data_IF_604248951547
#
_entry.id   IF_604248951547
#
_cell.length_a   1.000
_cell.length_b   1.000
_cell.length_c   1.000
_cell.angle_alpha   90.00
_cell.angle_beta   90.00
_cell.angle_gamma   90.00
#
_symmetry.space_group_name_H-M   'P 1'
#
loop_
_entity.id
_entity.type
_entity.pdbx_description
1 polymer ?
#
# COMPACT_ATOMS: atom_id res chain seq x y z
N UNK A 1 -12.18 -42.74 -30.17
CA UNK A 1 -11.67 -41.86 -28.91
C UNK A 1 -11.54 -40.59 -28.91
N UNK A 2 -12.25 -39.84 -28.37
CA UNK A 2 -12.32 -38.31 -28.21
C UNK A 2 -10.91 -37.80 -27.29
N UNK A 3 -10.38 -37.42 -27.98
CA UNK A 3 -9.24 -36.41 -26.89
C UNK A 3 -9.67 -35.53 -25.89
N UNK A 4 -9.56 -35.55 -24.45
CA UNK A 4 -9.74 -34.77 -23.20
C UNK A 4 -8.73 -34.34 -23.28
N UNK A 5 -9.11 -33.01 -23.80
CA UNK A 5 -8.26 -31.52 -23.65
C UNK A 5 -8.84 -30.93 -21.78
N UNK A 6 -7.38 -31.60 -21.58
CA UNK A 6 -7.33 -30.37 -20.13
C UNK A 6 -6.72 -29.53 -20.43
N UNK A 7 -7.66 -28.35 -19.80
CA UNK A 7 -7.42 -27.26 -19.63
C UNK A 7 -6.79 -27.14 -18.69
N UNK A 8 -5.63 -26.59 -18.43
CA UNK A 8 -4.55 -26.58 -17.31
C UNK A 8 -5.14 -25.20 -16.81
N UNK A 9 -5.36 -24.75 -15.77
CA UNK A 9 -5.67 -23.46 -15.15
C UNK A 9 -4.07 -23.02 -14.45
N UNK A 10 -3.54 -22.57 -14.84
CA UNK A 10 -2.31 -21.71 -14.44
C UNK A 10 -2.87 -21.25 -13.55
N UNK A 11 -2.84 -21.09 -12.38
CA UNK A 11 -3.25 -19.82 -11.29
C UNK A 11 -1.50 -18.84 -11.39
N UNK A 12 -2.05 -17.86 -11.92
CA UNK A 12 -1.41 -16.45 -12.15
C UNK A 12 -1.32 -16.40 -10.84
N UNK A 13 0.04 -16.18 -10.21
CA UNK A 13 0.51 -15.59 -9.08
C UNK A 13 0.84 -14.15 -10.14
N UNK A 14 0.43 -13.25 -9.32
CA UNK A 14 0.37 -12.05 -9.87
C UNK A 14 2.21 -11.59 -9.62
N UNK A 15 3.13 -11.21 -10.54
CA UNK A 15 4.15 -11.21 -10.12
C UNK A 15 3.87 -9.65 -9.34
N UNK A 16 4.87 -9.29 -8.51
CA UNK A 16 5.46 -7.79 -8.06
C UNK A 16 4.87 -6.58 -8.93
N UNK A 17 4.80 -5.48 -8.87
CA UNK A 17 4.96 -4.62 -9.86
C UNK A 17 6.61 -3.79 -9.93
N UNK A 18 6.73 -4.11 -11.32
CA UNK A 18 8.34 -3.70 -11.73
C UNK A 18 8.57 -2.55 -11.17
N UNK A 19 9.78 -1.98 -11.33
CA UNK A 19 10.24 -0.51 -11.61
C UNK A 19 10.13 -0.18 -12.77
N UNK A 20 9.78 1.28 -12.33
CA UNK A 20 9.10 1.90 -13.75
C UNK A 20 8.10 1.56 -14.34
N UNK A 21 7.05 0.78 -13.65
CA UNK A 21 5.53 0.55 -14.16
C UNK A 21 4.79 1.44 -14.37
N UNK A 22 3.62 1.85 -14.25
CA UNK A 22 2.74 2.47 -14.32
C UNK A 22 2.14 2.13 -13.11
N UNK A 23 0.83 3.47 -12.71
CA UNK A 23 0.31 2.98 -11.50
C UNK A 23 -1.05 2.06 -12.33
N UNK A 24 -1.10 0.48 -11.62
CA UNK A 24 -1.94 -0.41 -11.99
C UNK A 24 -3.50 0.02 -11.03
N UNK A 25 -4.53 0.16 -12.09
CA UNK A 25 -6.03 0.52 -11.92
C UNK A 25 -6.04 1.51 -11.55
N UNK A 26 -5.62 3.21 -12.17
CA UNK A 26 -5.51 4.78 -11.37
C UNK A 26 -6.77 4.87 -11.19
N UNK A 27 -7.60 4.20 -11.80
CA UNK A 27 -8.88 4.86 -11.97
C UNK A 27 -10.48 4.53 -10.98
N UNK A 28 -10.19 3.04 -10.48
CA UNK A 28 -10.71 2.39 -9.47
C UNK A 28 -10.91 2.90 -8.56
N UNK A 29 -12.62 3.38 -8.27
CA UNK A 29 -12.65 4.10 -7.17
C UNK A 29 -12.74 3.50 -5.95
N UNK A 30 -12.24 3.62 -4.86
CA UNK A 30 -12.42 3.39 -3.45
C UNK A 30 -13.29 4.15 -2.32
N UNK A 31 -13.67 3.06 -1.70
CA UNK A 31 -14.56 3.88 -0.68
C UNK A 31 -13.35 4.23 0.83
N UNK A 32 -13.54 5.38 0.62
CA UNK A 32 -12.76 5.79 1.76
C UNK A 32 -13.58 5.79 3.42
N UNK A 33 -12.53 5.48 4.76
CA UNK A 33 -13.58 5.73 5.75
C UNK A 33 -14.36 6.90 6.16
N UNK A 34 -14.07 7.86 5.41
CA UNK A 34 -15.25 9.16 4.99
C UNK A 34 -16.38 8.84 4.58
N UNK A 35 -16.52 8.14 3.85
CA UNK A 35 -17.52 7.52 3.20
C UNK A 35 -17.24 7.95 1.44
N UNK A 36 -16.21 9.03 1.18
CA UNK A 36 -15.70 9.02 -0.15
C UNK A 36 -15.52 8.23 -0.82
N UNK A 37 -15.58 8.31 -2.12
CA UNK A 37 -15.20 7.76 -3.43
C UNK A 37 -13.74 8.20 -4.01
N UNK A 38 -12.60 7.57 -3.93
CA UNK A 38 -11.45 8.20 -4.71
C UNK A 38 -11.09 7.02 -5.29
N UNK A 39 -10.17 7.92 -6.40
CA UNK A 39 -9.01 6.63 -6.83
C UNK A 39 -7.63 6.95 -6.64
N UNK A 40 -6.47 6.34 -7.04
CA UNK A 40 -5.14 6.13 -6.94
C UNK A 40 -4.52 7.85 -8.06
N UNK A 41 -5.55 7.93 -9.16
CA UNK A 41 -4.68 9.34 -9.90
C UNK A 41 -5.84 10.24 -9.47
N UNK A 42 -6.38 10.50 -8.73
CA UNK A 42 -7.14 11.92 -7.71
C UNK A 42 -6.33 11.99 -7.10
N UNK A 43 -5.69 10.94 -5.97
CA UNK A 43 -4.55 11.41 -4.96
C UNK A 43 -3.36 11.34 -4.92
N UNK A 44 -3.05 10.95 -6.11
CA UNK A 44 -1.59 11.87 -6.80
C UNK A 44 -1.63 13.11 -7.00
N UNK A 45 -0.37 13.57 -6.77
CA UNK A 45 0.14 15.36 -6.33
C UNK A 45 1.29 15.44 -7.48
N UNK A 46 1.64 16.58 -7.61
CA UNK A 46 2.91 17.25 -8.46
C UNK A 46 3.53 16.09 -8.49
N UNK A 47 4.55 15.99 -7.25
CA UNK A 47 5.84 15.13 -7.11
C UNK A 47 5.13 13.13 -7.17
N UNK A 48 4.07 13.14 -7.42
CA UNK A 48 3.78 11.82 -7.34
C UNK A 48 3.10 11.32 -6.10
N UNK A 49 3.19 9.76 -5.70
CA UNK A 49 2.39 9.15 -4.86
C UNK A 49 2.57 7.88 -3.97
N UNK A 50 2.37 7.69 -3.00
CA UNK A 50 2.35 7.04 -2.34
C UNK A 50 1.10 6.47 -1.29
N UNK A 51 1.40 5.06 -1.94
CA UNK A 51 0.54 3.50 -1.70
C UNK A 51 0.82 3.06 -0.31
N UNK A 52 0.10 2.65 0.57
CA UNK A 52 0.17 1.89 1.57
C UNK A 52 -0.41 1.04 1.67
N UNK A 53 -0.59 -0.52 0.81
CA UNK A 53 -1.27 -1.52 1.71
C UNK A 53 -1.28 -2.24 3.03
N UNK A 54 -1.93 -1.56 3.63
CA UNK A 54 -2.31 -1.85 5.18
C UNK A 54 -3.40 -2.35 5.67
N UNK A 55 -3.54 -3.10 7.07
CA UNK A 55 -4.74 -3.42 7.71
C UNK A 55 -4.91 -3.01 9.59
N UNK A 56 -5.93 -3.69 9.70
CA UNK A 56 -6.62 -2.99 11.18
C UNK A 56 -5.60 -4.26 12.18
N UNK A 57 -5.42 -5.52 11.97
CA UNK A 57 -5.35 -6.70 12.40
C UNK A 57 -3.85 -7.12 12.73
N UNK A 58 -2.73 -6.81 11.46
CA UNK A 58 -1.80 -7.17 11.37
C UNK A 58 -0.95 -6.48 12.79
N UNK A 59 0.16 -7.29 13.49
CA UNK A 59 1.39 -7.05 14.16
C UNK A 59 2.31 -6.01 13.69
N UNK A 60 2.31 -6.33 12.47
CA UNK A 60 3.26 -5.86 11.94
C UNK A 60 2.89 -3.81 11.31
N UNK A 61 1.85 -4.19 11.26
CA UNK A 61 0.88 -2.41 10.82
C UNK A 61 0.94 -1.32 12.12
N UNK A 62 0.89 -2.72 13.24
CA UNK A 62 0.39 -1.91 14.87
C UNK A 62 2.12 -1.63 14.80
N UNK A 63 3.00 -2.19 14.89
CA UNK A 63 4.58 -1.78 14.90
C UNK A 63 5.14 -0.88 14.07
N UNK A 64 4.38 -0.52 13.09
CA UNK A 64 4.73 1.13 12.33
C UNK A 64 4.02 2.02 12.64
N UNK A 65 2.79 2.01 13.34
CA UNK A 65 1.83 3.05 13.62
C UNK A 65 2.43 4.65 13.80
N UNK A 66 2.96 4.79 14.83
CA UNK A 66 3.69 5.53 14.84
C UNK A 66 4.76 6.27 14.60
N UNK A 67 4.79 5.88 12.92
CA UNK A 67 5.08 6.57 11.73
C UNK A 67 4.21 6.63 10.52
N UNK A 68 2.67 6.21 10.34
CA UNK A 68 2.25 6.84 9.39
C UNK A 68 1.87 7.81 9.62
N UNK A 69 1.51 8.75 10.62
CA UNK A 69 1.07 10.02 10.24
C UNK A 69 2.27 11.09 10.08
N UNK A 70 3.71 10.51 10.70
CA UNK A 70 4.54 11.14 10.12
C UNK A 70 5.22 10.96 8.42
N UNK A 71 4.80 9.99 7.93
CA UNK A 71 4.96 9.55 6.39
C UNK A 71 3.68 10.33 5.60
N UNK A 72 2.46 11.01 6.25
CA UNK A 72 1.83 11.44 5.25
C UNK A 72 2.21 12.81 5.63
N UNK A 73 2.31 13.53 6.86
CA UNK A 73 2.77 14.62 6.79
C UNK A 73 4.11 14.87 6.17
N UNK A 74 5.21 13.74 5.80
CA UNK A 74 6.27 14.18 5.34
C UNK A 74 6.03 14.25 3.29
N UNK A 75 4.93 13.03 3.37
CA UNK A 75 4.43 13.02 1.82
C UNK A 75 4.17 14.10 1.08
N UNK A 76 3.05 14.77 2.31
CA UNK A 76 1.93 15.84 1.79
C UNK A 76 3.24 16.79 1.63
N UNK A 77 3.86 17.51 2.81
CA UNK A 77 5.01 18.94 2.33
C UNK A 77 5.93 18.24 1.09
N UNK A 78 5.88 17.28 0.49
CA UNK A 78 6.96 17.13 -1.01
C UNK A 78 6.03 16.86 -1.79
N UNK A 79 4.81 17.10 -1.69
CA UNK A 79 3.87 17.24 -2.98
C UNK A 79 3.49 15.62 -3.35
N UNK A 80 3.81 15.19 -2.17
CA UNK A 80 3.07 13.82 -3.01
C UNK A 80 2.22 13.08 -2.15
N UNK A 81 1.06 12.71 -3.01
CA UNK A 81 -0.20 12.42 -2.50
C UNK A 81 -0.21 10.97 -1.90
N UNK A 82 -0.94 10.83 -0.44
CA UNK A 82 -0.79 9.77 0.23
C UNK A 82 -1.97 8.52 0.44
N UNK A 83 -2.64 7.53 0.49
CA UNK A 83 -3.07 6.89 0.56
C UNK A 83 -2.75 5.41 0.95
N UNK A 84 -3.69 5.10 2.00
CA UNK A 84 -3.44 3.64 2.94
C UNK A 84 -4.66 2.61 2.39
N UNK A 85 -4.25 1.51 1.84
CA UNK A 85 -5.23 0.48 1.14
C UNK A 85 -5.43 -0.67 2.17
N UNK A 86 -6.92 -1.09 2.60
CA UNK A 86 -7.01 -2.26 3.27
C UNK A 86 -7.63 -3.57 1.77
N UNK A 87 -6.76 -4.37 1.79
CA UNK A 87 -6.85 -5.49 1.19
C UNK A 87 -7.62 -6.27 1.34
N UNK A 88 -7.43 -6.55 2.98
CA UNK A 88 -8.15 -7.77 3.51
C UNK A 88 -9.40 -8.42 3.32
N UNK A 89 -9.94 -8.38 1.84
CA UNK A 89 -11.72 -8.74 1.89
C UNK A 89 -11.84 -9.78 2.17
N UNK A 90 -10.61 -11.04 2.55
CA UNK A 90 -11.59 -12.15 2.99
C UNK A 90 -12.38 -11.70 4.76
N UNK A 91 -11.46 -10.95 4.91
CA UNK A 91 -11.65 -10.80 6.87
C UNK A 91 -12.68 -9.81 6.73
N UNK A 92 -12.80 -9.08 5.70
CA UNK A 92 -13.88 -7.56 5.63
C UNK A 92 -15.20 -7.85 6.98
N UNK A 93 -15.78 -8.94 7.03
CA UNK A 93 -17.11 -9.30 7.43
C UNK A 93 -16.77 -9.92 9.31
N UNK A 94 -16.02 -10.50 9.41
CA UNK A 94 -15.16 -11.20 10.20
C UNK A 94 -14.39 -11.20 11.11
N UNK A 95 -13.09 -10.29 10.86
CA UNK A 95 -12.45 -10.10 11.34
C UNK A 95 -11.51 -9.03 11.99
N UNK A 96 -12.41 -7.89 12.16
CA UNK A 96 -11.80 -6.58 12.60
C UNK A 96 -11.27 -5.79 11.49
N UNK A 97 -11.97 -5.80 10.39
CA UNK A 97 -11.52 -5.54 9.06
C UNK A 97 -12.31 -4.68 8.19
N UNK A 98 -13.46 -4.82 8.67
CA UNK A 98 -14.94 -3.82 8.12
C UNK A 98 -14.15 -2.34 8.43
N UNK A 99 -15.51 -1.99 7.37
CA UNK A 99 -15.62 -0.21 7.39
C UNK A 99 -15.62 0.44 8.93
N UNK A 100 -16.17 -0.02 9.48
CA UNK A 100 -16.65 0.65 11.11
C UNK A 100 -15.10 0.19 11.97
N UNK A 101 -14.50 -0.97 11.72
CA UNK A 101 -13.33 -1.32 12.33
C UNK A 101 -12.09 -0.15 12.11
N UNK A 102 -12.16 0.04 10.89
CA UNK A 102 -11.15 0.93 10.11
C UNK A 102 -11.52 2.33 10.72
N UNK A 103 -12.54 2.73 10.54
CA UNK A 103 -12.70 4.06 11.25
C UNK A 103 -12.09 4.10 12.93
N UNK A 104 -12.63 3.34 13.94
CA UNK A 104 -12.36 2.82 14.76
C UNK A 104 -10.54 2.79 15.22
N UNK A 105 -10.21 2.10 14.49
CA UNK A 105 -8.37 1.72 14.18
C UNK A 105 -8.31 3.20 13.47
N UNK A 106 -8.42 3.93 12.63
CA UNK A 106 -7.82 5.21 12.23
C UNK A 106 -8.05 6.52 13.48
N UNK A 107 -8.77 6.62 13.97
CA UNK A 107 -9.12 7.19 15.44
C UNK A 107 -8.36 6.89 16.74
N UNK A 108 -8.34 5.71 16.60
CA UNK A 108 -7.33 5.22 17.55
C UNK A 108 -5.83 5.90 17.46
N UNK A 109 -5.43 5.94 16.38
CA UNK A 109 -4.23 6.08 16.07
C UNK A 109 -4.26 7.57 15.32
N UNK A 110 -5.23 8.30 15.15
CA UNK A 110 -5.48 9.28 14.96
C UNK A 110 -4.68 9.65 13.50
N UNK A 111 -5.53 8.85 12.68
CA UNK A 111 -4.97 9.08 11.18
C UNK A 111 -5.96 10.42 10.79
N UNK A 112 -5.06 11.06 9.74
CA UNK A 112 -5.55 12.32 8.97
C UNK A 112 -5.05 12.28 7.64
N UNK A 113 -4.76 11.24 7.23
CA UNK A 113 -5.00 10.69 5.92
C UNK A 113 -5.88 9.59 5.07
N UNK A 114 -6.15 9.32 3.93
CA UNK A 114 -6.83 8.08 3.26
C UNK A 114 -6.78 6.86 3.99
N UNK A 115 -7.35 6.09 4.30
CA UNK A 115 -7.25 5.11 4.60
C UNK A 115 -8.69 4.33 3.64
N UNK A 116 -8.40 3.78 2.52
CA UNK A 116 -9.43 3.02 1.42
C UNK A 116 -9.95 1.48 1.71
N UNK A 117 -10.95 0.66 0.84
CA UNK A 117 -11.19 0.05 1.38
C UNK A 117 -10.69 -0.76 -0.65
N UNK A 118 -9.83 -1.62 -0.47
CA UNK A 118 -9.71 -2.69 -1.62
C UNK A 118 -10.88 -3.73 -1.64
N UNK A 119 -12.30 -3.11 -2.99
CA UNK A 119 -13.21 -4.20 -3.23
C UNK A 119 -12.11 -5.77 -3.81
N UNK A 120 -12.61 -6.72 -3.36
CA UNK A 120 -12.37 -8.31 -3.85
C UNK A 120 -10.75 -7.98 -3.76
N UNK A 121 -9.81 -7.04 -3.13
CA UNK A 121 -8.76 -7.38 -3.32
C UNK A 121 -8.00 -7.29 -4.63
N UNK A 122 -8.19 -6.02 -5.40
CA UNK A 122 -8.14 -6.34 -7.13
C UNK A 122 -6.76 -5.05 -7.15
N UNK A 123 -7.22 -4.21 -6.61
CA UNK A 123 -6.06 -3.66 -6.56
C UNK A 123 -4.88 -4.42 -6.25
N UNK A 124 -4.53 -4.35 -4.87
CA UNK A 124 -3.66 -5.27 -4.32
C UNK A 124 -2.83 -6.68 -5.32
N UNK A 125 -3.87 -7.38 -5.98
CA UNK A 125 -4.09 -8.17 -6.85
C UNK A 125 -2.63 -7.38 -8.15
N UNK A 126 -3.28 -6.36 -8.75
CA UNK A 126 -3.00 -5.57 -9.77
C UNK A 126 -1.28 -5.24 -9.07
N UNK A 127 -0.88 -4.92 -8.39
CA UNK A 127 0.07 -4.48 -7.66
C UNK A 127 1.15 -5.63 -7.57
N UNK A 128 0.50 -7.05 -7.28
CA UNK A 128 1.26 -8.09 -6.27
C UNK A 128 1.83 -7.72 -4.89
N UNK A 129 1.22 -6.89 -4.14
CA UNK A 129 1.24 -6.52 -2.95
C UNK A 129 1.12 -8.37 -2.82
N UNK A 130 1.67 -8.55 -1.27
CA UNK A 130 1.27 -9.46 -0.70
C UNK A 130 1.54 -9.62 0.41
N UNK A 131 1.90 -8.56 1.05
CA UNK A 131 1.93 -8.18 2.69
C UNK A 131 0.72 -7.01 3.02
N UNK A 132 0.58 -7.00 4.28
CA UNK A 132 0.45 -5.12 5.35
C UNK A 132 1.57 -5.57 6.64
N UNK A 133 2.33 -4.35 6.65
CA UNK A 133 2.30 -2.91 5.10
C UNK A 133 3.25 -3.31 3.80
N UNK A 134 3.01 -3.25 3.06
CA UNK A 134 3.61 -3.16 1.64
C UNK A 134 3.74 -2.09 1.30
N UNK A 135 4.60 -0.87 0.44
CA UNK A 135 4.79 0.42 0.65
C UNK A 135 5.18 0.20 -1.18
N UNK A 136 4.65 1.36 -2.02
CA UNK A 136 5.06 1.39 -3.45
C UNK A 136 4.75 3.12 -3.48
N UNK A 137 6.04 3.51 -3.75
CA UNK A 137 5.81 4.95 -4.47
C UNK A 137 6.12 5.50 -5.81
N UNK A 138 5.57 6.03 -6.31
CA UNK A 138 5.42 6.42 -7.93
C UNK A 138 5.97 7.94 -8.01
N UNK A 139 6.56 8.60 -9.07
CA UNK A 139 6.88 9.97 -8.72
C UNK A 139 5.74 10.68 -9.88
N UNK A 140 6.46 11.80 -10.45
CA UNK A 140 6.02 12.66 -11.45
C UNK A 140 4.95 12.65 -11.83
N UNK A 141 5.48 11.69 -12.66
CA UNK A 141 5.18 10.72 -13.89
C UNK A 141 4.32 9.55 -13.92
N UNK A 142 4.18 8.61 -13.00
CA UNK A 142 3.72 8.23 -12.56
C UNK A 142 4.26 6.52 -12.34
N UNK A 143 5.41 6.66 -12.30
CA UNK A 143 6.16 5.40 -12.49
C UNK A 143 6.58 5.53 -11.18
N UNK A 144 6.49 3.89 -10.91
CA UNK A 144 7.27 3.21 -9.77
C UNK A 144 8.55 3.34 -9.69
N UNK A 145 9.25 4.13 -8.39
CA UNK A 145 10.45 4.10 -7.99
C UNK A 145 11.13 3.79 -6.76
N UNK A 146 9.88 3.24 -5.80
CA UNK A 146 10.50 2.60 -4.83
C UNK A 146 9.65 1.63 -4.31
N UNK A 147 9.72 0.61 -4.07
CA UNK A 147 8.75 -0.45 -2.87
C UNK A 147 9.18 -1.42 -1.80
N UNK A 148 8.51 -1.48 -0.83
CA UNK A 148 9.12 -2.58 -0.18
C UNK A 148 8.61 -1.93 1.45
N UNK A 149 9.84 -2.22 2.23
CA UNK A 149 9.04 -1.48 3.98
C UNK A 149 9.48 -0.17 3.89
N UNK A 150 8.92 0.80 5.30
CA UNK A 150 9.29 1.55 5.72
C UNK A 150 10.40 2.06 6.24
N UNK A 151 11.18 0.88 6.97
CA UNK A 151 12.18 1.28 7.62
C UNK A 151 12.90 0.12 8.00
N UNK A 152 14.08 -0.02 8.43
CA UNK A 152 15.02 -1.96 8.88
C UNK A 152 14.50 -1.98 10.09
N UNK A 153 13.85 -1.45 11.07
CA UNK A 153 12.75 -1.71 12.32
C UNK A 153 11.91 -1.18 12.58
N UNK A 154 10.66 -2.21 12.26
CA UNK A 154 9.44 -1.82 12.89
C UNK A 154 9.16 -1.56 14.31
N UNK A 155 9.45 -2.46 14.86
CA UNK A 155 9.76 -2.53 16.72
C UNK A 155 9.79 -1.69 17.52
N UNK A 156 11.09 -1.23 17.22
CA UNK A 156 12.02 -0.12 17.54
C UNK A 156 12.55 0.93 17.07
N UNK A 157 12.11 2.28 17.36
CA UNK A 157 12.00 3.64 16.08
C UNK A 157 12.95 3.86 16.74
N UNK A 158 13.47 3.85 18.24
CA UNK A 158 14.91 4.33 18.23
C UNK A 158 16.45 3.70 18.02
N UNK A 159 16.20 2.32 17.29
CA UNK A 159 16.93 1.77 16.60
C UNK A 159 16.53 1.52 15.19
N UNK A 160 16.32 2.11 14.55
CA UNK A 160 16.61 2.51 12.90
C UNK A 160 17.45 2.86 12.54
N UNK A 161 18.28 2.30 11.81
CA UNK A 161 19.37 3.08 10.97
C UNK A 161 19.17 2.72 9.66
N UNK A 162 18.01 2.75 8.89
CA UNK A 162 17.98 2.90 7.22
C UNK A 162 16.68 3.20 7.63
N UNK A 163 16.22 4.31 6.39
CA UNK A 163 15.08 4.94 6.59
C UNK A 163 14.56 5.17 5.34
N UNK A 164 14.62 3.53 4.86
CA UNK A 164 14.24 3.75 3.40
C UNK A 164 13.29 4.32 2.72
N UNK A 165 12.18 4.77 3.38
CA UNK A 165 10.67 5.07 2.59
C UNK A 165 10.84 6.74 2.64
N UNK A 166 11.32 7.42 4.03
CA UNK A 166 11.92 8.59 4.53
C UNK A 166 12.34 9.50 3.42
N UNK A 167 13.91 8.48 3.22
CA UNK A 167 14.86 8.96 2.22
C UNK A 167 14.10 8.94 0.57
N UNK A 168 13.66 7.91 0.37
CA UNK A 168 12.85 7.72 -0.68
C UNK A 168 12.00 8.73 -1.41
N UNK A 169 10.99 8.88 -0.15
CA UNK A 169 10.04 10.58 -0.23
C UNK A 169 10.91 11.56 -0.55
N UNK A 170 11.96 11.89 0.63
CA UNK A 170 12.48 13.24 0.43
C UNK A 170 13.86 13.40 -1.20
N UNK A 171 13.89 12.10 -1.36
CA UNK A 171 14.26 12.20 -2.86
C UNK A 171 13.61 12.30 -3.94
N UNK A 172 12.25 11.81 -4.51
CA UNK A 172 11.33 12.15 -5.18
C UNK A 172 11.24 13.44 -5.25
N UNK A 173 10.79 14.29 -3.67
CA UNK A 173 10.09 15.24 -3.69
C UNK A 173 11.45 16.67 -4.38
N UNK A 174 12.68 16.48 -4.36
CA UNK A 174 13.48 16.99 -4.68
C UNK A 174 14.17 17.22 -5.96
N UNK A 175 13.29 15.79 -6.67
CA UNK A 175 14.11 14.96 -8.26
C UNK A 175 15.32 14.56 -8.10
N UNK A 176 15.81 13.81 -7.10
CA UNK A 176 16.80 13.84 -6.46
C UNK A 176 17.01 11.85 -6.88
N UNK A 177 18.19 11.08 -7.49
CA UNK A 177 18.09 9.35 -7.80
C UNK A 177 17.59 8.88 -5.85
N UNK A 178 16.60 8.23 -5.83
CA UNK A 178 17.00 7.15 -4.65
C UNK A 178 17.85 6.31 -4.78
N UNK A 179 18.64 6.03 -3.66
CA UNK A 179 19.78 5.23 -3.61
C UNK A 179 19.38 3.37 -3.72
N UNK A 180 18.07 3.39 -2.46
CA UNK A 180 17.62 2.19 -2.63
C UNK A 180 16.15 2.28 -3.28
N UNK A 181 15.83 1.63 -3.63
CA UNK A 181 14.54 1.29 -4.70
C UNK A 181 13.64 0.30 -4.45
N UNK A 182 14.37 -0.90 -3.60
CA UNK A 182 13.64 -1.80 -3.67
C UNK A 182 14.15 -2.43 -2.14
N UNK A 183 13.52 -2.92 -1.30
CA UNK A 183 13.51 -3.73 -0.54
C UNK A 183 12.49 -4.86 0.06
N UNK A 184 13.00 -5.89 0.85
CA UNK A 184 11.86 -6.67 1.11
C UNK A 184 10.44 -6.05 2.32
N UNK A 185 9.30 -6.27 1.11
CA UNK A 185 7.94 -5.98 2.14
C UNK A 185 8.44 -6.84 4.17
N UNK A 186 8.23 -6.18 4.97
CA UNK A 186 7.68 -6.98 6.08
C UNK A 186 6.68 -6.65 6.79
N UNK A 187 5.69 -8.12 6.97
CA UNK A 187 4.14 -7.99 6.90
C UNK A 187 3.81 -9.11 7.37
N UNK A 188 2.25 -9.28 7.28
CA UNK A 188 1.40 -10.38 7.51
C UNK A 188 0.98 -10.32 5.86
N UNK A 189 1.18 -11.88 5.70
CA UNK A 189 0.37 -12.14 4.30
C UNK A 189 -1.39 -11.37 4.31
N UNK A 190 -1.78 -10.81 3.32
CA UNK A 190 -3.06 -10.15 2.52
C UNK A 190 -4.00 -10.91 2.27
N UNK A 191 -5.28 -10.95 2.73
CA UNK A 191 -6.15 -12.02 3.10
C UNK A 191 -6.66 -11.80 1.75
N UNK A 192 -6.94 -12.51 0.48
CA UNK A 192 -7.40 -12.05 -0.66
C UNK A 192 -8.40 -12.87 -0.09
N UNK A 193 -9.47 -12.17 -1.30
CA UNK A 193 -10.49 -12.34 -1.56
C UNK A 193 -10.69 -13.78 -2.31
N UNK A 194 -11.54 -14.74 -1.85
CA UNK A 194 -11.85 -15.74 -2.29
C UNK A 194 -12.16 -15.96 -4.44
N UNK A 195 -11.61 -16.26 -5.03
CA UNK A 195 -12.07 -16.62 -6.16
C UNK A 195 -13.38 -17.54 -6.27
#
# INVERSE_FOLDING_TARGET
>A
FKPFLILAFSVAISEELKLGSDIPMGDVKMVDISGKKVSLNEVKMENGLLVNFSCNTCPWVIAWQDRYNQISDLSLANNIGFITINPNSRNREKIGEGLDDMKEFSKKYDHDFLYTVDKNSEIARAFGATSTPHIYLFNSDGKLVYRGAIDDNARRPNKVKKTYLVDAIKAVGSDKKINITETKALGCSIKFAKK
#
